data_IF_846336244655
#
_entry.id   IF_846336244655
#
_cell.length_a   1.000
_cell.length_b   1.000
_cell.length_c   1.000
_cell.angle_alpha   90.00
_cell.angle_beta   90.00
_cell.angle_gamma   90.00
#
_symmetry.space_group_name_H-M   'P 1'
#
loop_
_entity.id
_entity.type
_entity.pdbx_description
1 polymer ?
#
# COMPACT_ATOMS: atom_id res chain seq x y z
N UNK A 1 27.44 -12.99 27.06
CA UNK A 1 26.98 -13.70 26.19
C UNK A 1 25.89 -14.55 25.88
N UNK A 2 25.36 -14.22 24.83
CA UNK A 2 24.21 -15.26 24.66
C UNK A 2 24.77 -16.68 24.12
N UNK A 3 24.32 -17.80 24.68
CA UNK A 3 24.36 -18.98 24.63
C UNK A 3 23.20 -19.52 23.85
N UNK A 4 23.41 -19.02 22.09
CA UNK A 4 22.21 -19.63 21.20
C UNK A 4 22.16 -21.20 21.35
N UNK A 5 21.61 -21.56 21.78
CA UNK A 5 21.40 -23.35 21.66
C UNK A 5 21.05 -23.77 19.58
N UNK A 6 22.01 -24.32 19.28
CA UNK A 6 21.88 -24.36 17.96
C UNK A 6 21.00 -25.69 17.46
N UNK A 7 20.57 -26.46 18.36
CA UNK A 7 19.45 -27.07 18.04
C UNK A 7 17.79 -26.49 17.96
N UNK A 8 17.55 -24.84 18.33
CA UNK A 8 16.68 -24.31 18.69
C UNK A 8 16.70 -23.17 17.20
N UNK A 9 17.64 -22.83 16.64
CA UNK A 9 17.77 -21.57 15.77
C UNK A 9 17.16 -22.25 13.86
N UNK A 10 16.77 -21.16 13.60
CA UNK A 10 16.14 -21.10 12.18
C UNK A 10 17.25 -20.53 11.38
N UNK A 11 17.74 -21.30 10.41
CA UNK A 11 18.58 -20.41 9.37
C UNK A 11 18.20 -19.33 8.35
N UNK A 12 18.82 -18.44 8.13
CA UNK A 12 18.12 -17.51 7.33
C UNK A 12 19.32 -17.33 6.22
N UNK A 13 18.77 -16.89 5.11
CA UNK A 13 19.59 -16.90 3.83
C UNK A 13 19.57 -15.49 3.42
N UNK A 14 20.50 -15.45 2.62
CA UNK A 14 20.14 -13.59 1.52
C UNK A 14 19.83 -14.51 0.45
N UNK A 15 18.70 -14.65 0.01
CA UNK A 15 17.92 -14.87 -1.58
C UNK A 15 17.46 -13.80 -2.33
N UNK A 16 17.96 -12.56 -2.59
CA UNK A 16 17.28 -11.67 -2.88
C UNK A 16 16.59 -12.20 -4.57
N UNK A 17 15.13 -11.77 -4.31
CA UNK A 17 14.31 -12.18 -5.82
C UNK A 17 14.22 -10.96 -6.57
N UNK A 18 14.39 -11.28 -7.96
CA UNK A 18 14.69 -10.42 -9.22
C UNK A 18 12.68 -9.97 -8.96
N UNK A 19 12.10 -10.10 -8.43
CA UNK A 19 10.44 -10.04 -8.50
C UNK A 19 10.73 -8.28 -7.90
N UNK A 20 10.02 -6.92 -7.93
CA UNK A 20 9.96 -5.47 -6.88
C UNK A 20 9.20 -5.74 -6.38
N UNK A 21 8.86 -6.29 -5.26
CA UNK A 21 8.68 -6.93 -4.28
C UNK A 21 8.08 -5.15 -3.39
N UNK A 22 6.71 -4.95 -3.45
CA UNK A 22 6.68 -3.70 -2.72
C UNK A 22 5.53 -4.09 -1.39
N UNK A 23 5.45 -3.05 -0.46
CA UNK A 23 4.29 -2.98 0.07
C UNK A 23 3.42 -2.14 0.25
N UNK A 24 1.96 -2.32 0.37
CA UNK A 24 0.79 -1.75 -0.11
C UNK A 24 0.28 -1.84 1.52
N UNK A 25 -0.62 -0.43 2.11
CA UNK A 25 -0.51 -0.38 3.87
C UNK A 25 -2.73 -0.52 3.11
N UNK A 26 -2.90 -1.78 3.26
CA UNK A 26 -4.30 -1.98 2.97
C UNK A 26 -5.59 -1.54 4.48
N UNK A 27 -6.72 -0.40 3.89
CA UNK A 27 -7.35 -0.21 5.14
C UNK A 27 -8.52 -1.54 5.55
N UNK A 28 -8.80 -1.23 6.49
CA UNK A 28 -9.85 -2.58 7.28
C UNK A 28 -10.63 -2.69 5.90
N UNK A 29 -11.34 -1.97 5.48
CA UNK A 29 -12.39 -2.15 4.39
C UNK A 29 -11.77 -3.00 3.35
N UNK A 30 -10.72 -2.72 2.70
CA UNK A 30 -9.84 -3.62 1.57
C UNK A 30 -9.54 -4.72 1.67
N UNK A 31 -9.25 -5.12 3.45
CA UNK A 31 -8.79 -6.47 3.74
C UNK A 31 -10.39 -7.48 3.90
N UNK A 32 -10.90 -6.70 4.62
CA UNK A 32 -12.85 -7.22 4.38
C UNK A 32 -13.22 -7.89 3.06
N UNK A 33 -12.66 -6.94 2.22
CA UNK A 33 -12.78 -7.25 0.49
C UNK A 33 -12.30 -8.36 -0.14
N UNK A 34 -10.82 -8.50 0.13
CA UNK A 34 -9.94 -9.12 -0.39
C UNK A 34 -10.17 -10.76 0.18
N UNK A 35 -9.71 -10.67 1.58
CA UNK A 35 -10.52 -12.11 2.75
C UNK A 35 -12.11 -12.47 1.98
N UNK A 36 -12.99 -11.56 1.01
CA UNK A 36 -14.24 -12.23 0.86
C UNK A 36 -14.24 -13.54 0.02
N UNK A 37 -15.29 -14.29 0.53
CA UNK A 37 -15.68 -15.46 -0.47
C UNK A 37 -15.40 -15.78 -2.35
N UNK A 38 -16.01 -14.55 -2.59
CA UNK A 38 -14.80 -13.94 -4.00
C UNK A 38 -14.34 -12.38 -4.08
N UNK A 39 -13.24 -12.31 -3.81
CA UNK A 39 -12.28 -11.59 -3.75
C UNK A 39 -12.63 -10.81 -5.49
N UNK A 40 -12.89 -9.55 -4.89
CA UNK A 40 -12.77 -8.87 -6.30
C UNK A 40 -11.55 -8.80 -7.19
N UNK A 41 -11.19 -8.49 -8.39
CA UNK A 41 -10.40 -8.00 -8.69
C UNK A 41 -10.07 -6.97 -8.76
N UNK A 42 -8.77 -6.13 -7.72
CA UNK A 42 -8.91 -4.59 -7.48
C UNK A 42 -7.64 -4.32 -8.82
N UNK A 43 -7.80 -3.48 -9.73
CA UNK A 43 -7.29 -2.65 -10.73
C UNK A 43 -6.50 -1.35 -10.36
N UNK A 44 -5.25 -1.16 -10.75
CA UNK A 44 -4.49 -0.16 -10.88
C UNK A 44 -4.15 0.88 -12.03
N UNK A 45 -4.61 1.90 -11.70
CA UNK A 45 -4.59 3.44 -12.91
C UNK A 45 -3.54 4.15 -13.12
N UNK A 46 -2.38 4.11 -14.00
CA UNK A 46 -1.85 5.50 -14.09
C UNK A 46 -2.67 6.84 -14.50
N UNK A 47 -2.38 7.79 -13.80
CA UNK A 47 -2.79 9.10 -14.08
C UNK A 47 -1.01 10.05 -14.10
N UNK A 48 -0.92 11.05 -15.02
CA UNK A 48 0.27 11.83 -14.92
C UNK A 48 0.66 12.32 -13.85
N UNK A 49 -0.16 12.00 -12.66
CA UNK A 49 0.29 12.74 -11.49
C UNK A 49 0.55 11.80 -10.47
N UNK A 50 -0.08 10.56 -10.61
CA UNK A 50 -0.21 9.48 -9.72
C UNK A 50 -0.39 8.27 -10.28
N UNK A 51 -0.55 7.18 -9.36
CA UNK A 51 -1.15 5.95 -9.73
C UNK A 51 -2.47 5.90 -8.46
N UNK A 52 -4.04 5.77 -9.00
CA UNK A 52 -4.81 5.06 -8.89
C UNK A 52 -4.65 3.86 -8.74
N UNK A 53 -5.38 2.93 -7.24
CA UNK A 53 -6.28 1.94 -7.00
C UNK A 53 -7.60 2.27 -6.93
N UNK A 54 -8.36 1.33 -7.92
CA UNK A 54 -10.11 1.36 -7.87
C UNK A 54 -10.32 0.05 -7.71
N UNK A 55 -11.39 0.19 -6.70
CA UNK A 55 -12.31 -0.66 -5.80
C UNK A 55 -13.47 -0.93 -7.11
N UNK A 56 -14.40 -2.15 -7.15
CA UNK A 56 -15.27 -2.55 -8.28
C UNK A 56 -16.97 -1.96 -7.16
N UNK A 57 -16.21 -1.53 -6.36
CA UNK A 57 -17.53 -0.55 -5.59
C UNK A 57 -16.98 0.79 -5.58
N UNK A 58 -16.42 1.61 -6.51
CA UNK A 58 -16.40 2.54 -7.06
C UNK A 58 -15.60 3.47 -5.97
N UNK A 59 -15.11 2.64 -4.92
CA UNK A 59 -14.13 3.46 -4.02
C UNK A 59 -12.50 4.04 -4.54
N UNK A 60 -11.99 5.05 -4.50
CA UNK A 60 -10.96 5.19 -5.86
C UNK A 60 -10.05 5.77 -4.43
N UNK A 61 -8.66 4.97 -4.90
CA UNK A 61 -7.57 5.37 -3.45
C UNK A 61 -6.18 6.06 -4.47
N UNK A 62 -5.91 6.83 -4.49
CA UNK A 62 -4.63 7.21 -4.79
C UNK A 62 -3.41 7.09 -4.04
N UNK A 63 -2.52 6.28 -4.68
CA UNK A 63 -1.15 5.51 -4.28
C UNK A 63 -0.22 6.23 -3.42
N UNK A 64 0.30 6.70 -2.46
CA UNK A 64 1.25 7.48 -2.14
C UNK A 64 2.86 6.97 -1.60
N UNK A 65 3.69 7.07 -1.61
CA UNK A 65 5.11 6.57 -1.44
C UNK A 65 5.18 7.21 -0.10
N UNK A 66 5.99 6.36 1.10
CA UNK A 66 6.29 6.58 2.07
C UNK A 66 7.71 6.47 2.68
N UNK A 67 8.44 6.85 2.75
CA UNK A 67 9.78 6.32 2.83
C UNK A 67 9.95 6.32 4.50
N UNK A 68 10.97 4.88 4.97
CA UNK A 68 10.91 4.83 6.40
C UNK A 68 12.51 4.78 6.55
N UNK A 69 12.92 5.15 7.66
CA UNK A 69 14.18 4.99 8.22
C UNK A 69 14.55 3.77 8.49
N UNK A 70 13.89 2.62 8.40
CA UNK A 70 13.91 1.15 9.12
C UNK A 70 14.37 0.63 7.84
N UNK A 71 14.68 -0.80 7.82
CA UNK A 71 15.24 -1.29 6.94
C UNK A 71 13.85 -3.02 7.05
N UNK A 72 12.88 -2.74 6.34
CA UNK A 72 11.90 -3.93 6.16
C UNK A 72 12.41 -4.85 5.80
N UNK A 73 12.56 -6.45 6.23
CA UNK A 73 13.27 -7.46 5.35
C UNK A 73 12.34 -8.01 4.88
N UNK A 74 11.84 -8.31 3.66
CA UNK A 74 10.31 -9.61 3.50
C UNK A 74 11.07 -11.13 3.76
N UNK A 75 10.83 -12.09 4.14
CA UNK A 75 11.20 -13.36 4.73
C UNK A 75 10.14 -14.01 3.98
N UNK A 76 10.78 -14.86 3.45
CA UNK A 76 9.89 -16.51 2.57
C UNK A 76 10.57 -17.67 3.09
N UNK A 77 9.40 -18.38 3.62
CA UNK A 77 9.90 -19.79 3.99
C UNK A 77 10.35 -20.52 3.13
N UNK A 78 11.25 -21.38 2.95
CA UNK A 78 12.01 -22.26 1.82
C UNK A 78 11.18 -23.87 2.08
N UNK A 79 10.18 -24.12 1.04
CA UNK A 79 9.48 -25.33 1.20
C UNK A 79 10.07 -26.38 1.47
N UNK A 80 9.60 -27.49 2.60
CA UNK A 80 10.10 -28.94 3.10
C UNK A 80 11.03 -29.70 2.16
N UNK A 81 10.57 -29.38 0.87
CA UNK A 81 11.23 -30.03 -0.04
C UNK A 81 12.91 -29.60 -0.49
N UNK A 82 12.77 -28.34 0.04
CA UNK A 82 14.52 -28.25 -0.11
C UNK A 82 15.45 -28.72 0.68
N UNK A 83 16.79 -29.05 0.07
CA UNK A 83 17.71 -29.11 0.74
C UNK A 83 18.16 -28.32 2.12
N UNK A 84 17.94 -27.02 1.89
CA UNK A 84 18.05 -26.09 2.97
C UNK A 84 16.66 -25.67 4.01
N UNK A 85 16.03 -26.14 4.83
CA UNK A 85 14.77 -25.66 5.12
C UNK A 85 15.47 -24.70 6.44
N UNK A 86 14.72 -23.24 6.04
CA UNK A 86 14.80 -22.21 6.99
C UNK A 86 14.12 -21.28 6.56
N UNK A 87 14.51 -19.57 6.23
CA UNK A 87 14.11 -18.33 5.80
C UNK A 87 15.11 -17.87 4.73
N UNK A 88 14.21 -17.67 3.52
CA UNK A 88 15.63 -16.87 2.65
C UNK A 88 14.75 -15.16 2.69
N UNK A 89 15.58 -13.95 2.57
CA UNK A 89 15.64 -12.43 3.17
C UNK A 89 15.63 -12.47 1.28
N UNK A 90 14.14 -12.71 0.59
CA UNK A 90 14.21 -11.88 -0.66
C UNK A 90 14.12 -10.72 -0.98
N UNK A 91 13.74 -9.59 0.20
CA UNK A 91 14.36 -8.14 -0.62
C UNK A 91 14.67 -7.67 0.79
N UNK A 92 14.97 -5.96 0.85
CA UNK A 92 14.54 -5.31 1.53
C UNK A 92 14.21 -4.07 0.97
N UNK A 93 12.80 -3.53 1.83
CA UNK A 93 12.67 -2.48 1.25
C UNK A 93 12.27 -1.34 2.13
N UNK A 94 12.89 -0.10 1.55
CA UNK A 94 12.93 1.28 2.28
C UNK A 94 11.59 2.52 2.46
N UNK A 95 10.74 1.59 1.67
CA UNK A 95 9.15 2.39 1.35
C UNK A 95 7.88 1.97 1.32
N UNK A 96 7.17 2.25 2.09
CA UNK A 96 5.53 1.87 2.13
C UNK A 96 4.45 2.63 1.14
N UNK A 97 3.42 1.91 0.58
CA UNK A 97 2.46 2.64 -0.10
C UNK A 97 1.27 3.11 0.24
N UNK A 98 1.24 3.78 0.56
CA UNK A 98 -0.07 4.36 1.79
C UNK A 98 -1.59 4.74 0.47
N UNK A 99 -2.96 4.11 0.97
CA UNK A 99 -3.80 4.33 0.15
C UNK A 99 -4.80 5.47 0.36
N UNK A 100 -4.57 6.73 -0.32
CA UNK A 100 -5.24 7.94 -0.21
C UNK A 100 -6.58 8.31 -0.29
N UNK A 101 -7.72 7.72 0.38
CA UNK A 101 -8.88 8.39 -0.39
C UNK A 101 -9.44 9.59 -1.25
N UNK A 102 -9.27 9.03 -2.73
CA UNK A 102 -9.69 10.12 -3.13
C UNK A 102 -11.72 10.58 -2.89
N UNK A 103 -11.37 11.73 -2.11
CA UNK A 103 -13.15 12.06 -2.07
C UNK A 103 -13.42 12.67 -3.89
N UNK A 104 -14.25 11.37 -4.12
CA UNK A 104 -15.33 11.58 -5.36
C UNK A 104 -15.37 13.45 -5.57
N UNK A 105 -15.20 13.67 -6.80
CA UNK A 105 -15.55 14.74 -7.37
C UNK A 105 -16.06 15.69 -6.40
N UNK A 106 -16.19 16.46 -5.45
CA UNK A 106 -16.56 17.34 -4.61
C UNK A 106 -17.34 18.40 -5.68
N UNK A 107 -18.42 18.57 -5.51
CA UNK A 107 -19.09 19.69 -6.30
C UNK A 107 -18.72 20.26 -6.13
N UNK A 108 -17.89 21.42 -7.39
CA UNK A 108 -17.10 22.32 -7.56
C UNK A 108 -17.79 23.29 -6.15
N UNK A 109 -17.06 24.44 -5.51
CA UNK A 109 -18.39 25.04 -4.61
C UNK A 109 -18.53 25.99 -4.75
N UNK A 110 -19.47 26.54 -5.45
CA UNK A 110 -20.97 27.02 -6.30
C UNK A 110 -20.06 28.58 -5.42
N UNK A 111 -19.47 29.12 -6.65
CA UNK A 111 -19.00 30.32 -6.61
C UNK A 111 -19.96 31.21 -5.60
N UNK A 112 -20.08 31.60 -4.12
CA UNK A 112 -20.34 32.44 -3.63
C UNK A 112 -20.19 34.16 -4.02
N UNK A 113 -21.06 34.07 -4.79
CA UNK A 113 -20.75 35.64 -5.50
C UNK A 113 -20.36 36.69 -4.87
N UNK A 114 -19.28 37.65 -5.12
CA UNK A 114 -18.98 38.45 -4.14
C UNK A 114 -19.59 39.07 -3.86
N UNK A 115 -19.53 39.71 -2.46
CA UNK A 115 -20.29 40.41 -1.61
C UNK A 115 -20.97 41.81 -1.97
N UNK A 116 -19.28 42.05 -2.85
CA UNK A 116 -19.61 43.48 -3.48
C UNK A 116 -20.81 43.45 -4.78
N UNK A 117 -21.13 42.72 -5.25
CA UNK A 117 -22.21 41.79 -6.42
C UNK A 117 -23.79 41.69 -5.24
N UNK A 118 -23.87 41.38 -4.15
CA UNK A 118 -25.20 41.63 -3.81
C UNK A 118 -25.38 42.96 -2.90
N UNK A 119 -24.83 43.76 -2.53
CA UNK A 119 -24.92 45.14 -2.16
C UNK A 119 -24.82 46.51 -2.67
N UNK A 120 -23.69 46.27 -3.84
CA UNK A 120 -23.43 47.48 -4.92
C UNK A 120 -24.32 48.14 -5.80
N UNK A 121 -26.08 47.18 -6.10
CA UNK A 121 -26.84 47.88 -6.74
C UNK A 121 -27.44 48.93 -5.94
N UNK A 122 -26.94 49.83 -5.36
CA UNK A 122 -28.05 51.19 -4.80
C UNK A 122 -27.04 52.09 -4.72
N UNK A 123 -26.23 52.44 -5.97
CA UNK A 123 -26.57 54.31 -6.17
C UNK A 123 -26.69 54.76 -7.38
#
# INVERSE_FOLDING_TARGET
MSTQDPTNSVPLFHSPADTGYKLLELSPELVELLDSESPPALTLHSTPTAAILKTPTGKTYSLRQKNTSNALILLQTTPESAPNTGLDAITTVHETIELVPEAGEAPAPRAKGKWHEKFGRGR
#
